data_IF_440452070087
#
_entry.id   IF_440452070087
#
_cell.length_a   1.000
_cell.length_b   1.000
_cell.length_c   1.000
_cell.angle_alpha   90.00
_cell.angle_beta   90.00
_cell.angle_gamma   90.00
#
_symmetry.space_group_name_H-M   'P 1'
#
loop_
_entity.id
_entity.type
_entity.pdbx_description
1 polymer ?
#
# COMPACT_ATOMS: atom_id res chain seq x y z
N UNK A 1 -30.64 6.98 -47.49
CA UNK A 1 -30.60 8.17 -47.04
C UNK A 1 -29.14 7.18 -46.06
N UNK A 2 -28.08 7.43 -45.81
CA UNK A 2 -27.22 7.18 -44.79
C UNK A 2 -27.25 8.03 -43.59
N UNK A 3 -27.45 7.99 -42.77
CA UNK A 3 -27.67 8.98 -41.43
C UNK A 3 -26.09 8.54 -41.06
N UNK A 4 -24.79 8.91 -41.37
CA UNK A 4 -23.69 9.12 -40.32
C UNK A 4 -23.30 9.90 -39.40
N UNK A 5 -23.71 9.34 -38.34
CA UNK A 5 -22.81 10.08 -37.01
C UNK A 5 -22.03 9.61 -36.61
N UNK A 6 -20.78 10.38 -36.95
CA UNK A 6 -19.60 10.87 -36.55
C UNK A 6 -19.55 11.05 -35.26
N UNK A 7 -19.69 10.44 -34.43
CA UNK A 7 -19.14 10.42 -33.24
C UNK A 7 -17.55 10.70 -32.83
N UNK A 8 -16.90 11.96 -32.68
CA UNK A 8 -15.69 11.86 -32.03
C UNK A 8 -15.64 10.95 -30.68
N UNK A 9 -15.08 10.33 -31.25
CA UNK A 9 -14.41 9.39 -29.87
C UNK A 9 -13.08 10.05 -29.41
N UNK A 10 -13.50 10.71 -28.19
CA UNK A 10 -12.20 11.48 -27.02
C UNK A 10 -11.56 9.69 -26.59
N UNK A 11 -10.72 9.10 -27.09
CA UNK A 11 -10.15 8.26 -26.64
C UNK A 11 -9.28 8.70 -25.32
N UNK A 12 -10.08 8.78 -24.10
CA UNK A 12 -9.20 8.95 -22.73
C UNK A 12 -8.04 8.38 -22.99
N UNK A 13 -6.65 8.40 -22.77
CA UNK A 13 -5.57 7.74 -22.44
C UNK A 13 -5.53 7.31 -21.16
N UNK A 14 -6.16 6.46 -20.32
CA UNK A 14 -5.35 6.17 -19.04
C UNK A 14 -4.54 5.42 -19.23
N UNK A 15 -3.54 6.29 -18.61
CA UNK A 15 -1.73 5.77 -18.57
C UNK A 15 -1.61 5.41 -16.92
N UNK A 16 -1.67 3.93 -16.71
CA UNK A 16 -1.45 3.32 -15.44
C UNK A 16 -0.21 3.44 -15.10
N UNK A 17 0.32 4.05 -14.08
CA UNK A 17 1.57 3.97 -12.93
C UNK A 17 2.05 2.60 -13.51
N UNK A 18 2.90 2.29 -13.63
CA UNK A 18 3.81 1.38 -14.19
C UNK A 18 4.21 0.60 -12.67
N UNK A 19 4.43 1.27 -11.62
CA UNK A 19 5.30 1.16 -10.16
C UNK A 19 3.85 1.17 -9.25
N UNK A 20 2.58 0.39 -9.96
CA UNK A 20 1.25 0.74 -9.05
C UNK A 20 1.50 -0.61 -8.21
N UNK A 21 1.15 -0.21 -6.84
CA UNK A 21 1.21 -1.10 -5.82
C UNK A 21 2.86 -2.21 -5.57
N UNK A 22 3.42 -1.65 -6.17
CA UNK A 22 5.00 -2.04 -6.51
C UNK A 22 6.13 -1.56 -5.66
N UNK A 23 6.47 -2.08 -4.30
CA UNK A 23 7.26 -1.91 -3.41
C UNK A 23 8.58 -2.39 -4.23
N UNK A 24 9.75 -1.51 -4.04
CA UNK A 24 11.04 -2.18 -4.49
C UNK A 24 11.40 -2.92 -3.42
N UNK A 25 12.15 -3.78 -3.39
CA UNK A 25 12.41 -5.13 -1.85
C UNK A 25 13.51 -4.37 -1.10
N UNK A 26 14.24 -3.26 -1.44
CA UNK A 26 14.97 -3.08 -0.32
C UNK A 26 13.97 -1.93 0.33
N UNK A 27 12.73 -0.97 0.05
CA UNK A 27 11.92 -0.37 0.79
C UNK A 27 11.00 -1.52 1.81
N UNK A 28 10.93 -2.37 1.02
CA UNK A 28 9.83 -3.46 1.54
C UNK A 28 10.82 -4.27 2.89
N UNK A 29 12.05 -4.53 2.70
CA UNK A 29 12.86 -5.39 3.96
C UNK A 29 13.45 -3.96 4.77
N UNK A 30 13.38 -2.68 4.51
CA UNK A 30 13.66 -1.50 5.21
C UNK A 30 12.04 -1.40 6.43
N UNK A 31 11.38 -1.46 5.33
CA UNK A 31 9.72 -1.41 6.17
C UNK A 31 9.91 -2.61 7.18
N UNK A 32 9.66 -3.77 6.94
CA UNK A 32 9.95 -4.82 7.33
C UNK A 32 10.66 -5.11 8.59
N UNK A 33 11.98 -4.39 8.86
CA UNK A 33 12.41 -4.45 10.14
C UNK A 33 12.12 -3.50 10.92
N UNK A 34 11.44 -2.31 10.55
CA UNK A 34 11.16 -1.39 11.26
C UNK A 34 9.73 -1.77 11.97
N UNK A 35 9.01 -2.20 11.27
CA UNK A 35 7.68 -2.21 11.55
C UNK A 35 8.20 -4.02 12.81
N UNK A 36 8.58 -4.49 12.63
CA UNK A 36 8.89 -5.61 13.20
C UNK A 36 9.58 -5.01 14.77
N UNK A 37 10.42 -3.78 15.24
CA UNK A 37 11.01 -2.27 16.33
C UNK A 37 9.74 -2.23 16.90
N UNK A 38 8.66 -1.91 15.88
CA UNK A 38 7.65 -1.27 16.45
C UNK A 38 6.57 -2.33 16.72
N UNK A 39 6.57 -3.46 16.68
CA UNK A 39 5.68 -4.58 17.15
C UNK A 39 6.12 -4.82 18.63
N UNK A 40 7.48 -4.91 19.08
CA UNK A 40 8.40 -5.28 20.08
C UNK A 40 8.10 -4.59 20.91
N UNK A 41 8.16 -2.84 20.61
CA UNK A 41 8.47 -1.71 21.34
C UNK A 41 7.26 -2.14 22.47
N UNK A 42 7.57 -1.13 23.47
CA UNK A 42 6.85 -1.09 24.71
C UNK A 42 5.70 0.53 24.86
N UNK A 43 5.06 0.50 23.40
CA UNK A 43 4.58 1.18 22.72
C UNK A 43 3.33 0.58 23.05
N UNK A 44 1.86 1.81 23.13
CA UNK A 44 0.62 1.34 22.98
C UNK A 44 -0.20 0.84 21.92
N UNK A 45 -0.88 0.09 21.53
CA UNK A 45 -1.26 -0.46 20.63
C UNK A 45 -1.42 0.37 19.55
N UNK A 46 -2.50 1.13 19.81
CA UNK A 46 -2.54 2.55 18.77
C UNK A 46 -1.39 3.36 18.45
N UNK A 47 -0.34 3.26 19.12
CA UNK A 47 1.11 3.80 18.73
C UNK A 47 1.35 3.09 17.91
N UNK A 48 1.37 1.62 18.21
CA UNK A 48 2.29 0.58 17.42
C UNK A 48 1.57 0.59 15.87
N UNK A 49 -0.16 0.96 15.55
CA UNK A 49 -0.82 0.62 14.61
C UNK A 49 -0.64 1.97 13.72
N UNK A 50 -0.65 3.26 14.56
CA UNK A 50 -0.06 4.51 13.94
C UNK A 50 1.49 4.63 13.35
N UNK A 51 2.53 4.12 13.83
CA UNK A 51 3.70 3.90 13.58
C UNK A 51 3.80 2.75 12.02
N UNK A 52 3.34 1.33 12.47
CA UNK A 52 3.34 0.37 11.16
C UNK A 52 2.26 1.28 9.94
N UNK A 53 1.34 1.73 10.27
CA UNK A 53 0.76 2.25 8.69
C UNK A 53 1.40 3.47 8.71
N UNK A 54 2.74 4.17 9.17
CA UNK A 54 3.57 4.91 8.19
C UNK A 54 4.36 4.38 8.22
N UNK A 55 4.88 3.29 8.07
CA UNK A 55 6.12 2.62 7.77
C UNK A 55 5.12 1.92 6.06
N UNK A 56 4.06 1.50 6.20
CA UNK A 56 3.31 1.21 4.72
C UNK A 56 3.12 2.40 3.88
N UNK A 57 2.58 3.90 4.63
CA UNK A 57 2.74 4.80 3.31
C UNK A 57 3.97 4.88 2.99
N UNK A 58 4.81 4.79 3.34
CA UNK A 58 6.54 5.21 3.66
C UNK A 58 7.02 4.23 2.22
N UNK A 59 7.01 2.88 2.67
CA UNK A 59 7.37 1.91 1.54
C UNK A 59 6.47 2.09 0.43
N UNK A 60 5.10 2.29 0.27
CA UNK A 60 4.32 2.21 -1.31
C UNK A 60 4.36 4.22 -1.69
N UNK A 61 4.98 4.68 -0.89
CA UNK A 61 5.42 6.19 -1.57
C UNK A 61 5.93 6.08 -3.15
N UNK A 62 5.30 6.18 -4.27
CA UNK A 62 5.75 6.65 -5.61
C UNK A 62 5.09 5.65 -6.17
N UNK A 63 4.34 4.63 -5.53
CA UNK A 63 3.69 3.49 -6.12
C UNK A 63 2.14 3.65 -6.45
N UNK A 64 1.39 5.12 -6.06
CA UNK A 64 -0.26 5.45 -6.16
C UNK A 64 -0.46 4.79 -5.40
N UNK A 65 -0.46 3.86 -4.47
CA UNK A 65 -0.94 3.20 -2.54
C UNK A 65 0.22 4.33 -2.00
N UNK A 66 0.06 5.33 -1.72
CA UNK A 66 0.90 6.55 -1.01
C UNK A 66 0.53 6.67 0.79
N UNK A 67 -1.14 6.24 0.70
CA UNK A 67 -2.00 6.62 2.01
C UNK A 67 -2.68 5.40 2.23
N UNK A 68 -1.82 4.06 1.67
CA UNK A 68 -2.30 2.84 2.36
C UNK A 68 -2.27 2.50 3.25
N UNK A 69 -1.09 2.88 4.05
CA UNK A 69 -1.31 2.29 5.55
C UNK A 69 -1.99 2.77 6.59
N UNK A 70 -2.74 4.10 6.06
CA UNK A 70 -3.92 4.60 6.59
C UNK A 70 -5.05 3.86 6.83
N UNK A 71 -5.42 3.49 5.06
CA UNK A 71 -6.32 2.93 4.70
C UNK A 71 -6.70 1.25 5.69
N UNK A 72 -5.33 0.72 6.21
CA UNK A 72 -5.75 -0.62 6.50
C UNK A 72 -5.74 -0.55 8.30
N UNK A 73 -5.56 0.85 8.96
CA UNK A 73 -5.20 0.75 10.39
C UNK A 73 -6.25 -0.29 10.87
N UNK A 74 -7.51 -0.73 10.58
CA UNK A 74 -7.99 -1.08 11.43
C UNK A 74 -7.77 -2.71 11.79
N UNK A 75 -7.42 -3.00 10.06
CA UNK A 75 -6.53 -4.45 9.89
C UNK A 75 -5.26 -4.41 10.16
N UNK A 76 -4.45 -3.18 10.78
CA UNK A 76 -3.39 -3.87 11.53
C UNK A 76 -3.45 -4.00 12.90
N UNK A 77 -4.65 -2.95 13.17
CA UNK A 77 -4.93 -3.07 15.11
C UNK A 77 -5.39 -4.60 15.29
N UNK A 78 -6.09 -5.28 14.43
CA UNK A 78 -6.51 -6.54 14.50
C UNK A 78 -5.87 -7.44 14.03
N UNK A 79 -5.11 -7.66 13.44
CA UNK A 79 -3.80 -8.58 13.00
C UNK A 79 -2.59 -8.12 14.79
N UNK A 80 -2.13 -7.16 15.44
CA UNK A 80 -1.66 -6.87 16.33
C UNK A 80 -2.05 -7.47 17.47
N UNK A 81 -4.00 -7.25 18.00
CA UNK A 81 -4.49 -8.19 18.68
C UNK A 81 -4.36 -10.07 18.86
N UNK A 82 -4.60 -9.79 17.23
CA UNK A 82 -4.23 -11.81 17.23
C UNK A 82 -2.90 -11.88 17.26
N UNK A 83 -1.86 -11.54 17.58
CA UNK A 83 -0.35 -11.59 17.88
C UNK A 83 0.35 -11.56 16.38
N UNK A 84 0.04 -11.31 15.66
CA UNK A 84 0.34 -10.74 14.19
C UNK A 84 1.01 -9.81 13.91
N UNK A 85 2.50 -9.86 13.21
CA UNK A 85 2.86 -8.75 12.79
C UNK A 85 2.83 -8.58 11.16
N UNK A 86 2.29 -7.53 10.91
CA UNK A 86 2.19 -7.48 9.63
C UNK A 86 3.31 -7.36 8.70
N UNK A 87 3.47 -7.78 7.23
CA UNK A 87 4.39 -6.96 6.27
C UNK A 87 4.05 -6.50 5.03
N UNK A 88 4.43 -5.71 5.01
CA UNK A 88 5.37 -5.06 3.05
C UNK A 88 5.71 -6.56 2.42
N UNK A 89 4.88 -6.80 1.26
CA UNK A 89 5.09 -7.46 0.42
C UNK A 89 5.84 -6.84 -0.57
N UNK A 90 7.13 -7.32 -1.22
CA UNK A 90 7.72 -6.80 -2.37
C UNK A 90 7.38 -7.78 -3.63
N UNK A 91 6.85 -9.24 -3.29
CA UNK A 91 5.96 -10.01 -4.17
C UNK A 91 5.30 -9.36 -5.04
N UNK A 92 5.78 -9.39 -6.47
CA UNK A 92 4.52 -8.94 -7.37
C UNK A 92 3.46 -10.37 -7.04
N UNK A 93 1.96 -9.55 -7.36
CA UNK A 93 0.87 -10.62 -7.28
C UNK A 93 0.99 -11.45 -8.37
N UNK A 94 1.33 -12.66 -8.34
CA UNK A 94 1.32 -13.86 -9.75
C UNK A 94 0.15 -13.50 -10.07
N UNK A 95 -0.39 -12.80 -11.15
CA UNK A 95 -1.26 -12.23 -11.98
C UNK A 95 -1.82 -13.78 -12.75
#
# INVERSE_FOLDING_TARGET
MQHRIGGNYTVVDFKFNQNFGKVPTHKANTANKNIQKIAESNKTLDQKVTAIAREFNTAYKGTGLENFGDAIKDTIKKMLKDGQVPNVSDMRPNM
#
